data_IF_526217478417
#
_entry.id   IF_526217478417
#
_cell.length_a   1.000
_cell.length_b   1.000
_cell.length_c   1.000
_cell.angle_alpha   90.00
_cell.angle_beta   90.00
_cell.angle_gamma   90.00
#
_symmetry.space_group_name_H-M   'P 1'
#
loop_
_entity.id
_entity.type
_entity.pdbx_description
1 polymer ?
#
# COMPACT_ATOMS: atom_id res chain seq x y z
N UNK A 1 2.75 19.53 -38.16
CA UNK A 1 1.98 18.08 -37.64
C UNK A 1 2.83 17.08 -37.75
N UNK A 2 3.90 16.86 -37.10
CA UNK A 2 4.57 15.48 -36.88
C UNK A 2 3.34 14.49 -36.99
N UNK A 3 3.83 13.36 -37.55
CA UNK A 3 2.67 12.11 -37.63
C UNK A 3 2.97 11.48 -36.16
N UNK A 4 2.10 11.70 -35.42
CA UNK A 4 2.82 10.44 -34.22
C UNK A 4 2.87 9.14 -34.91
N UNK A 5 3.18 8.32 -34.16
CA UNK A 5 4.54 7.33 -34.23
C UNK A 5 3.56 6.22 -34.32
N UNK A 6 3.43 4.98 -34.99
CA UNK A 6 2.94 3.82 -35.34
C UNK A 6 2.73 3.23 -33.15
N UNK A 7 1.36 3.39 -32.98
CA UNK A 7 1.22 2.61 -31.52
C UNK A 7 0.79 0.89 -31.76
N UNK A 8 1.33 0.54 -31.16
CA UNK A 8 1.21 -1.22 -30.90
C UNK A 8 0.63 -1.64 -29.52
N UNK A 9 -0.08 -2.38 -28.74
CA UNK A 9 0.22 -2.74 -27.61
C UNK A 9 0.42 -4.44 -27.63
N UNK A 10 1.45 -4.64 -27.16
CA UNK A 10 1.92 -6.42 -27.03
C UNK A 10 1.30 -6.81 -25.40
N UNK A 11 1.09 -8.09 -25.53
CA UNK A 11 1.12 -8.78 -23.82
C UNK A 11 2.68 -9.14 -24.14
N UNK A 12 2.59 -8.88 -22.31
CA UNK A 12 3.55 -9.53 -21.44
C UNK A 12 3.78 -11.02 -21.73
N UNK A 13 4.71 -11.65 -22.36
CA UNK A 13 5.03 -13.16 -22.09
C UNK A 13 5.50 -13.69 -20.65
N UNK A 14 4.85 -14.35 -19.77
CA UNK A 14 5.27 -15.13 -18.57
C UNK A 14 5.82 -16.33 -18.75
N UNK A 15 7.00 -16.61 -17.77
CA UNK A 15 7.16 -16.03 -16.59
C UNK A 15 7.69 -15.06 -15.98
N UNK A 16 8.49 -14.39 -16.84
CA UNK A 16 9.28 -13.47 -16.59
C UNK A 16 8.69 -12.03 -16.99
N UNK A 17 8.02 -11.06 -16.35
CA UNK A 17 7.43 -9.72 -17.32
C UNK A 17 8.88 -9.17 -17.55
N UNK A 18 9.14 -8.30 -18.65
CA UNK A 18 10.32 -8.01 -19.24
C UNK A 18 10.49 -6.87 -18.14
N UNK A 19 11.83 -6.63 -18.56
CA UNK A 19 12.59 -5.79 -18.36
C UNK A 19 12.42 -4.38 -18.51
N UNK A 20 12.13 -3.84 -19.85
CA UNK A 20 11.07 -3.24 -20.66
C UNK A 20 9.85 -2.69 -20.01
N UNK A 21 8.68 -3.67 -19.78
CA UNK A 21 7.75 -3.73 -18.66
C UNK A 21 8.42 -2.76 -16.60
N UNK A 22 9.20 -3.80 -16.20
CA UNK A 22 9.49 -3.02 -14.57
C UNK A 22 10.21 -1.92 -15.21
N UNK A 23 10.72 -1.38 -16.13
CA UNK A 23 11.60 0.22 -16.46
C UNK A 23 11.35 1.11 -16.86
N UNK A 24 10.13 0.99 -17.28
CA UNK A 24 9.31 1.90 -18.15
C UNK A 24 8.90 3.15 -17.11
N UNK A 25 8.70 3.03 -16.15
CA UNK A 25 8.44 4.37 -14.82
C UNK A 25 9.79 5.13 -15.28
N UNK A 26 10.87 4.74 -14.97
CA UNK A 26 12.63 5.39 -15.22
C UNK A 26 12.02 6.28 -16.50
N UNK A 27 11.26 6.64 -17.45
CA UNK A 27 11.34 7.00 -18.48
C UNK A 27 10.12 8.21 -18.27
N UNK A 28 9.31 7.65 -17.85
CA UNK A 28 7.56 8.73 -17.35
C UNK A 28 8.43 9.44 -16.48
N UNK A 29 9.07 9.35 -15.42
CA UNK A 29 9.72 9.73 -13.89
C UNK A 29 10.38 10.87 -13.83
N UNK A 30 11.25 10.73 -15.09
CA UNK A 30 12.94 11.02 -14.95
C UNK A 30 12.84 12.51 -14.92
N UNK A 31 12.16 13.29 -14.93
CA UNK A 31 12.07 14.59 -14.65
C UNK A 31 11.12 15.02 -13.27
N UNK A 32 10.71 13.80 -12.32
CA UNK A 32 9.96 13.77 -11.46
C UNK A 32 10.88 13.95 -10.38
N UNK A 33 11.33 14.89 -8.85
CA UNK A 33 12.27 14.69 -7.42
C UNK A 33 11.33 14.50 -7.02
N UNK A 34 10.26 13.80 -7.03
CA UNK A 34 9.32 13.00 -6.13
C UNK A 34 9.58 11.83 -5.85
N UNK A 35 9.67 11.32 -7.45
CA UNK A 35 9.59 9.93 -7.75
C UNK A 35 10.77 9.36 -7.46
N UNK A 36 10.65 7.97 -6.29
CA UNK A 36 11.80 6.91 -6.11
C UNK A 36 11.55 5.61 -6.73
N UNK A 37 12.75 5.92 -7.40
CA UNK A 37 12.72 4.31 -8.26
C UNK A 37 12.77 3.09 -7.49
N UNK A 38 12.12 2.48 -7.58
CA UNK A 38 11.97 1.30 -6.43
C UNK A 38 13.25 0.04 -7.34
N UNK A 39 13.28 -0.73 -5.73
CA UNK A 39 14.36 -2.00 -5.86
C UNK A 39 13.75 -2.57 -6.64
N UNK A 40 14.66 -2.83 -8.46
CA UNK A 40 13.85 -3.52 -10.09
C UNK A 40 14.23 -5.18 -9.03
N UNK A 41 15.33 -5.69 -8.04
CA UNK A 41 15.46 -7.07 -7.77
C UNK A 41 13.69 -7.33 -6.79
N UNK A 42 13.49 -6.68 -6.16
CA UNK A 42 12.01 -6.68 -5.05
C UNK A 42 10.90 -6.69 -5.93
N UNK A 43 10.95 -5.71 -7.30
CA UNK A 43 9.55 -5.67 -8.26
C UNK A 43 9.75 -7.05 -8.89
N UNK A 44 10.93 -7.83 -9.26
CA UNK A 44 11.19 -9.01 -10.06
C UNK A 44 10.51 -9.70 -9.32
N UNK A 45 10.31 -9.95 -8.07
CA UNK A 45 10.07 -10.91 -6.90
C UNK A 45 8.61 -11.00 -6.96
N UNK A 46 8.36 -9.40 -6.56
CA UNK A 46 6.57 -9.32 -6.90
C UNK A 46 5.54 -9.91 -7.79
N UNK A 47 6.30 -9.65 -9.02
CA UNK A 47 5.68 -10.39 -10.06
C UNK A 47 6.00 -11.89 -10.68
N UNK A 48 7.05 -12.41 -10.08
CA UNK A 48 7.38 -13.77 -10.40
C UNK A 48 6.34 -14.60 -9.83
N UNK A 49 5.30 -15.45 -10.58
CA UNK A 49 4.70 -16.32 -9.85
C UNK A 49 4.86 -17.42 -9.14
N UNK A 50 6.32 -18.13 -9.23
CA UNK A 50 6.90 -19.09 -8.27
C UNK A 50 7.21 -18.44 -6.82
N UNK A 51 7.29 -16.72 -6.84
CA UNK A 51 7.47 -16.39 -5.33
C UNK A 51 6.39 -15.58 -4.82
N UNK A 52 5.49 -15.01 -5.59
CA UNK A 52 4.46 -14.36 -5.26
C UNK A 52 3.06 -15.12 -4.77
N UNK A 53 2.70 -15.65 -3.49
CA UNK A 53 1.64 -16.46 -3.13
C UNK A 53 -0.06 -15.65 -4.22
N UNK A 54 0.27 -14.63 -4.04
CA UNK A 54 -1.08 -13.65 -5.25
C UNK A 54 -1.44 -14.28 -6.41
N UNK A 55 -0.57 -14.75 -7.22
CA UNK A 55 -1.14 -15.92 -8.31
C UNK A 55 -1.42 -17.30 -8.53
N UNK A 56 -1.06 -17.52 -7.06
CA UNK A 56 -1.98 -19.05 -6.61
C UNK A 56 -3.75 -18.52 -6.78
N UNK A 57 -3.93 -17.91 -6.64
CA UNK A 57 -5.37 -17.48 -6.36
C UNK A 57 -5.68 -16.32 -7.60
N UNK A 58 -5.02 -16.03 -8.13
CA UNK A 58 -5.19 -14.38 -9.12
C UNK A 58 -4.72 -14.55 -10.43
N UNK A 59 -5.56 -14.64 -11.67
CA UNK A 59 -5.31 -14.63 -12.93
C UNK A 59 -4.60 -13.01 -13.36
N UNK A 60 -3.60 -12.79 -13.66
CA UNK A 60 -3.70 -11.77 -14.23
C UNK A 60 -2.49 -11.51 -15.94
N UNK A 61 -2.53 -10.46 -16.36
CA UNK A 61 -1.97 -9.98 -17.89
C UNK A 61 -1.47 -8.90 -17.53
N UNK A 62 -0.28 -8.41 -18.71
CA UNK A 62 0.48 -7.08 -18.38
C UNK A 62 0.59 -6.82 -19.90
N UNK A 63 0.30 -5.90 -20.19
CA UNK A 63 0.33 -5.35 -21.52
C UNK A 63 1.81 -3.93 -21.73
N UNK A 64 2.75 -3.72 -22.84
CA UNK A 64 2.87 -2.55 -23.26
C UNK A 64 3.04 -2.45 -24.32
N UNK A 65 2.81 -0.97 -24.79
CA UNK A 65 2.21 -0.25 -25.53
C UNK A 65 3.99 0.39 -25.75
N UNK A 66 4.28 0.31 -27.50
CA UNK A 66 5.05 0.66 -27.86
C UNK A 66 4.42 1.74 -29.36
N UNK A 67 5.45 2.22 -28.95
CA UNK A 67 5.25 3.72 -30.22
C UNK A 67 6.59 3.60 -31.45
N UNK A 68 7.01 3.33 -32.28
CA UNK A 68 7.79 2.98 -33.15
C UNK A 68 8.92 2.30 -32.62
N UNK A 69 8.06 1.03 -31.92
CA UNK A 69 9.08 -0.29 -31.24
C UNK A 69 9.76 0.29 -29.74
N UNK A 70 9.22 1.56 -29.38
CA UNK A 70 10.09 2.51 -27.85
C UNK A 70 8.54 2.22 -27.19
N UNK A 71 9.27 1.35 -25.86
CA UNK A 71 7.95 1.71 -24.51
C UNK A 71 7.50 2.83 -24.37
N UNK A 72 6.08 3.08 -24.21
CA UNK A 72 5.69 4.23 -23.92
C UNK A 72 4.20 4.36 -22.96
N UNK A 73 3.72 2.98 -22.56
CA UNK A 73 2.77 2.66 -21.57
C UNK A 73 2.98 1.55 -21.29
N UNK A 74 2.42 1.02 -19.57
CA UNK A 74 2.06 0.09 -19.57
C UNK A 74 0.74 0.08 -18.67
N UNK A 75 0.39 -1.61 -18.47
CA UNK A 75 -0.81 -1.78 -17.77
C UNK A 75 -1.06 -3.36 -16.96
N UNK A 76 -1.61 -3.60 -16.58
CA UNK A 76 -2.18 -4.70 -16.13
C UNK A 76 -3.38 -4.57 -15.87
N UNK A 77 -3.92 -6.10 -16.18
CA UNK A 77 -5.75 -6.35 -15.68
C UNK A 77 -5.34 -8.02 -14.42
N UNK A 78 -6.32 -7.91 -14.05
CA UNK A 78 -6.43 -8.97 -12.68
C UNK A 78 -7.60 -9.93 -12.03
N UNK A 79 -7.88 -11.03 -12.39
CA UNK A 79 -9.39 -11.50 -11.78
C UNK A 79 -8.72 -12.16 -10.54
N UNK A 80 -8.98 -11.42 -8.99
CA UNK A 80 -8.53 -12.02 -8.14
C UNK A 80 -9.79 -12.95 -7.13
N UNK A 81 -9.64 -14.38 -7.33
CA UNK A 81 -10.29 -15.26 -6.86
C UNK A 81 -11.03 -14.92 -5.30
N UNK A 82 -10.11 -14.61 -4.39
CA UNK A 82 -10.18 -14.35 -3.57
C UNK A 82 -11.53 -13.17 -3.11
N UNK A 83 -11.35 -12.20 -3.83
CA UNK A 83 -12.22 -11.19 -4.00
C UNK A 83 -13.67 -11.31 -4.68
N UNK A 84 -13.53 -11.94 -5.22
CA UNK A 84 -14.80 -12.71 -6.17
C UNK A 84 -15.99 -13.35 -5.28
N UNK A 85 -15.05 -14.32 -4.33
CA UNK A 85 -15.54 -15.40 -3.78
C UNK A 85 -16.52 -14.37 -2.48
N UNK A 86 -16.10 -13.48 -2.15
CA UNK A 86 -16.44 -12.35 -1.08
C UNK A 86 -17.67 -11.58 -1.25
N UNK A 87 -17.53 -10.65 -2.78
CA UNK A 87 -18.14 -9.85 -3.54
C UNK A 87 -19.10 -10.27 -4.00
N UNK A 88 -18.79 -10.96 -4.76
CA UNK A 88 -19.73 -12.23 -5.83
C UNK A 88 -20.46 -10.94 -6.75
N UNK A 89 -19.26 -9.90 -7.02
CA UNK A 89 -20.08 -8.84 -8.60
C UNK A 89 -19.72 -8.90 -9.82
N UNK A 90 -18.72 -9.90 -10.14
CA UNK A 90 -17.76 -10.02 -11.02
C UNK A 90 -17.20 -8.69 -11.66
N UNK A 91 -16.47 -7.84 -10.41
CA UNK A 91 -15.10 -7.26 -10.38
C UNK A 91 -13.90 -7.61 -11.00
N UNK A 92 -13.50 -6.99 -11.87
CA UNK A 92 -12.04 -7.52 -12.28
C UNK A 92 -11.02 -6.12 -11.86
N UNK A 93 -9.77 -6.18 -11.52
CA UNK A 93 -9.33 -5.15 -11.26
C UNK A 93 -7.89 -4.53 -12.31
N UNK A 94 -7.71 -3.54 -12.68
CA UNK A 94 -5.97 -3.22 -13.15
C UNK A 94 -5.43 -2.27 -12.09
N UNK A 95 -4.64 -2.40 -12.99
CA UNK A 95 -2.56 -1.41 -12.29
C UNK A 95 -1.67 -1.38 -12.69
N UNK A 96 -0.41 -1.18 -12.56
CA UNK A 96 0.71 -1.34 -12.71
C UNK A 96 0.32 -0.19 -13.89
N UNK A 97 -1.04 0.63 -13.90
CA UNK A 97 -0.70 1.81 -15.26
C UNK A 97 0.25 2.69 -15.03
N UNK A 98 1.45 2.99 -15.91
CA UNK A 98 2.17 3.69 -16.46
C UNK A 98 2.28 4.15 -17.85
N UNK A 99 2.08 5.64 -18.00
CA UNK A 99 2.06 5.79 -20.00
C UNK A 99 2.53 7.46 -19.71
N UNK A 100 2.85 8.00 -21.18
CA UNK A 100 3.21 8.86 -21.67
C UNK A 100 2.03 10.07 -21.67
N UNK A 101 2.27 11.23 -21.58
CA UNK A 101 0.89 12.17 -21.68
C UNK A 101 0.28 12.08 -23.01
N UNK A 102 -0.41 10.91 -23.47
CA UNK A 102 -1.39 10.41 -24.68
C UNK A 102 -2.65 10.17 -24.50
N UNK A 103 -3.85 10.54 -25.05
CA UNK A 103 -5.34 9.61 -24.87
C UNK A 103 -4.79 8.43 -25.64
N UNK A 104 -4.20 8.34 -26.50
CA UNK A 104 -4.19 7.55 -27.41
C UNK A 104 -3.40 6.33 -26.59
N UNK A 105 -2.31 6.23 -25.89
CA UNK A 105 -1.85 5.36 -25.43
C UNK A 105 -2.43 4.87 -24.50
N UNK A 106 -3.47 5.93 -23.31
CA UNK A 106 -4.35 5.41 -22.15
C UNK A 106 -5.29 4.59 -22.99
N UNK A 107 -5.76 4.98 -24.05
CA UNK A 107 -7.00 4.29 -24.81
C UNK A 107 -6.73 3.04 -25.07
N UNK A 108 -5.52 2.99 -25.35
CA UNK A 108 -5.18 1.47 -26.16
C UNK A 108 -4.60 0.16 -24.98
N UNK A 109 -4.00 0.98 -24.38
CA UNK A 109 -3.95 -0.04 -22.67
C UNK A 109 -5.26 0.26 -21.90
N UNK A 110 -5.99 0.77 -21.61
CA UNK A 110 -7.13 0.66 -20.98
C UNK A 110 -7.63 -0.29 -21.39
N UNK A 111 -7.86 -0.07 -22.90
CA UNK A 111 -8.81 -1.22 -23.85
C UNK A 111 -8.21 -2.73 -24.07
N UNK A 112 -7.20 -2.71 -23.81
CA UNK A 112 -6.48 -4.23 -24.15
C UNK A 112 -6.88 -4.73 -22.33
N UNK A 113 -6.78 -4.01 -21.71
CA UNK A 113 -6.80 -4.29 -20.11
C UNK A 113 -8.97 -5.10 -20.11
N UNK A 114 -9.89 -3.94 -20.25
CA UNK A 114 -10.62 -3.96 -20.41
C UNK A 114 -11.51 -5.30 -21.08
N UNK A 115 -10.96 -5.47 -22.64
CA UNK A 115 -11.62 -6.33 -23.01
C UNK A 115 -10.98 -7.84 -22.75
N UNK A 116 -9.56 -7.89 -21.80
CA UNK A 116 -9.23 -8.84 -21.32
C UNK A 116 -9.71 -9.36 -20.36
N UNK A 117 -10.60 -8.32 -19.44
CA UNK A 117 -11.35 -8.64 -18.57
C UNK A 117 -12.98 -8.87 -18.75
N UNK A 118 -13.32 -8.50 -19.98
CA UNK A 118 -14.56 -8.58 -20.54
C UNK A 118 -14.42 -10.61 -20.76
N UNK A 119 -13.80 -10.65 -21.69
CA UNK A 119 -13.08 -12.14 -21.77
C UNK A 119 -12.95 -12.98 -20.26
N UNK A 120 -12.80 -12.54 -19.26
CA UNK A 120 -12.68 -13.55 -18.10
C UNK A 120 -14.21 -13.29 -17.64
N UNK A 121 -15.57 -12.74 -18.26
CA UNK A 121 -16.37 -12.33 -17.57
C UNK A 121 -17.03 -11.74 -16.63
N UNK A 122 -16.26 -10.73 -16.34
CA UNK A 122 -15.97 -9.85 -15.42
C UNK A 122 -16.86 -8.26 -16.23
N UNK A 123 -17.50 -7.82 -15.11
CA UNK A 123 -18.54 -6.56 -15.69
C UNK A 123 -18.39 -4.96 -14.82
N UNK A 124 -17.27 -5.16 -14.32
CA UNK A 124 -16.54 -3.94 -13.62
C UNK A 124 -15.24 -4.32 -13.62
N UNK A 125 -14.39 -3.25 -14.34
CA UNK A 125 -13.08 -2.82 -13.91
C UNK A 125 -12.78 -1.42 -12.81
N UNK A 126 -11.90 -2.39 -11.56
CA UNK A 126 -11.99 -1.09 -10.38
C UNK A 126 -10.12 -1.29 -10.31
N UNK A 127 -9.56 -0.14 -10.18
CA UNK A 127 -8.25 0.12 -10.03
C UNK A 127 -7.66 1.65 -9.93
N UNK A 128 -6.43 1.88 -9.63
CA UNK A 128 -5.20 0.37 -9.70
C UNK A 128 -5.69 0.41 -8.41
N UNK A 129 -5.10 -1.15 -8.47
CA UNK A 129 -4.52 -1.99 -7.93
C UNK A 129 -2.67 -2.52 -8.85
N UNK A 130 -1.64 -2.18 -8.09
CA UNK A 130 -0.76 -3.19 -8.12
C UNK A 130 -0.61 -4.08 -7.64
N UNK A 131 -1.70 -5.48 -8.50
CA UNK A 131 -2.04 -6.66 -8.30
C UNK A 131 -3.11 -6.69 -6.80
N UNK A 132 -2.79 -6.56 -6.08
CA UNK A 132 -4.06 -6.73 -4.57
C UNK A 132 -4.18 -5.17 -3.95
N UNK A 133 -5.27 -5.31 -3.23
CA UNK A 133 -5.80 -3.89 -2.45
C UNK A 133 -4.76 -3.78 -1.21
N UNK A 134 -4.77 -4.95 -0.69
CA UNK A 134 -4.14 -5.19 -0.07
C UNK A 134 -2.25 -4.50 0.24
N UNK A 135 -1.62 -4.30 -1.11
CA UNK A 135 -0.54 -3.93 -1.84
C UNK A 135 -0.65 -2.60 -2.30
N UNK A 136 0.19 -2.34 -3.17
CA UNK A 136 0.20 -1.01 -3.79
C UNK A 136 -1.74 -0.60 -4.32
N UNK A 137 -2.28 0.49 -3.76
CA UNK A 137 -3.81 0.93 -4.28
C UNK A 137 -3.82 1.93 -4.40
N UNK A 138 -4.33 2.63 -5.15
CA UNK A 138 -5.28 4.11 -5.81
C UNK A 138 -4.09 4.45 -6.73
N UNK A 139 -4.43 5.58 -7.19
CA UNK A 139 -4.00 6.34 -8.16
C UNK A 139 -3.48 7.77 -7.18
N UNK A 140 -2.25 8.14 -6.86
CA UNK A 140 -1.97 9.27 -6.38
C UNK A 140 -2.89 10.64 -7.52
N UNK A 141 -3.95 11.16 -6.67
CA UNK A 141 -4.71 12.79 -7.34
C UNK A 141 -4.27 13.52 -6.73
N UNK A 142 -3.45 13.87 -5.43
CA UNK A 142 -3.24 15.04 -4.72
C UNK A 142 -1.75 14.69 -4.08
N UNK A 143 -1.00 15.48 -3.87
CA UNK A 143 0.14 15.47 -3.23
C UNK A 143 1.25 15.24 -3.81
N UNK A 144 1.74 15.38 -5.11
CA UNK A 144 2.45 14.97 -6.19
C UNK A 144 3.50 15.37 -5.61
N UNK A 145 4.21 16.45 -4.96
CA UNK A 145 5.31 17.02 -4.61
C UNK A 145 5.99 16.39 -3.69
N UNK A 146 5.12 15.54 -2.87
CA UNK A 146 5.79 14.24 -1.85
C UNK A 146 5.76 13.09 -2.58
N UNK A 147 7.51 12.29 -2.20
CA UNK A 147 7.83 11.14 -2.39
C UNK A 147 6.64 10.22 -1.80
N UNK A 148 6.24 9.11 -2.49
CA UNK A 148 5.95 7.52 -2.03
C UNK A 148 5.97 7.39 -0.38
N UNK A 149 5.15 7.23 0.62
CA UNK A 149 5.60 6.66 1.58
C UNK A 149 5.79 5.01 0.70
N UNK A 150 6.57 4.21 2.09
CA UNK A 150 6.72 2.88 1.21
C UNK A 150 5.45 1.83 1.31
N UNK A 151 5.20 1.08 0.05
CA UNK A 151 4.16 0.19 -0.18
C UNK A 151 2.98 1.58 -0.79
N UNK A 152 3.22 2.53 -1.11
CA UNK A 152 2.37 3.43 -2.12
C UNK A 152 2.88 3.81 -2.88
N UNK A 153 2.20 3.77 -3.92
CA UNK A 153 2.77 4.46 -5.45
C UNK A 153 2.70 6.20 -5.98
N UNK A 154 3.33 5.80 -6.82
CA UNK A 154 3.31 7.36 -7.32
C UNK A 154 2.48 7.69 -8.73
N UNK A 155 2.65 8.75 -8.96
CA UNK A 155 1.13 9.22 -10.43
C UNK A 155 2.14 10.44 -11.42
N UNK A 156 2.13 10.98 -12.29
CA UNK A 156 2.07 12.14 -13.04
C UNK A 156 0.51 12.22 -12.79
N UNK A 157 0.54 14.34 -13.07
CA UNK A 157 -0.64 14.69 -13.00
C UNK A 157 -1.72 14.83 -13.41
N UNK A 158 -1.38 14.11 -14.66
CA UNK A 158 -2.73 13.95 -15.88
C UNK A 158 -3.10 12.46 -15.97
N UNK A 159 -2.69 11.68 -15.02
CA UNK A 159 -3.28 10.24 -14.98
C UNK A 159 -4.90 10.57 -14.77
N UNK A 160 -4.73 11.59 -13.82
CA UNK A 160 -6.60 11.28 -13.46
C UNK A 160 -7.81 11.85 -14.71
N UNK A 161 -6.99 12.97 -15.36
CA UNK A 161 -7.95 13.28 -16.37
C UNK A 161 -7.85 12.60 -17.81
N UNK A 162 -6.56 11.64 -17.82
CA UNK A 162 -6.62 10.48 -18.82
C UNK A 162 -7.35 9.38 -18.44
N UNK A 163 -7.55 8.75 -17.05
CA UNK A 163 -8.52 7.77 -16.90
C UNK A 163 -10.19 8.24 -17.13
N UNK A 164 -10.43 10.00 -16.33
CA UNK A 164 -11.72 10.50 -16.66
C UNK A 164 -12.31 10.51 -18.30
N UNK A 165 -11.62 10.87 -19.02
CA UNK A 165 -11.60 11.00 -20.09
C UNK A 165 -12.05 9.75 -21.01
N UNK A 166 -11.77 8.63 -20.31
CA UNK A 166 -12.17 7.50 -20.76
C UNK A 166 -13.53 6.73 -20.24
N UNK A 167 -13.74 7.60 -19.09
CA UNK A 167 -15.43 7.36 -18.64
C UNK A 167 -15.26 6.68 -17.16
N UNK A 168 -13.82 6.37 -16.63
CA UNK A 168 -13.70 6.25 -15.46
C UNK A 168 -14.45 7.19 -14.32
N UNK A 169 -15.02 6.80 -13.38
CA UNK A 169 -15.89 7.62 -12.16
C UNK A 169 -14.63 7.31 -11.17
N UNK A 170 -14.54 8.11 -10.49
CA UNK A 170 -14.04 7.76 -8.88
C UNK A 170 -15.14 6.74 -8.18
N UNK A 171 -14.16 5.31 -7.51
CA UNK A 171 -14.83 4.49 -6.88
C UNK A 171 -14.55 4.95 -5.33
N UNK A 172 -13.34 5.35 -4.77
CA UNK A 172 -12.95 5.72 -3.41
C UNK A 172 -11.70 6.36 -3.20
N UNK A 173 -12.03 7.50 -2.58
CA UNK A 173 -10.76 7.70 -2.34
C UNK A 173 -10.10 7.53 -0.69
N UNK A 174 -8.78 7.71 -0.53
CA UNK A 174 -7.83 7.05 0.37
C UNK A 174 -7.04 7.85 0.82
N UNK A 175 -7.14 8.47 2.02
CA UNK A 175 -6.33 9.82 2.34
C UNK A 175 -5.20 9.43 2.80
N UNK A 176 -4.04 9.19 2.94
CA UNK A 176 -2.91 9.76 3.72
C UNK A 176 -2.87 10.83 4.73
N UNK A 177 -2.04 11.43 5.71
CA UNK A 177 -2.02 11.79 6.75
C UNK A 177 -0.55 11.86 7.33
N UNK A 178 -0.19 13.43 6.82
CA UNK A 178 1.07 13.26 7.95
C UNK A 178 0.84 13.31 9.41
N UNK A 179 2.03 12.80 10.45
CA UNK A 179 2.18 13.41 11.94
C UNK A 179 4.06 13.34 11.57
N UNK A 180 3.76 14.52 12.95
CA UNK A 180 4.86 14.85 13.23
C UNK A 180 5.09 14.00 14.86
N UNK A 181 6.67 13.80 14.85
CA UNK A 181 7.16 12.88 16.25
C UNK A 181 7.03 13.46 17.32
N UNK A 182 6.91 15.28 17.46
CA UNK A 182 7.29 16.03 18.05
C UNK A 182 6.41 16.63 18.74
N UNK A 183 5.00 16.12 18.32
CA UNK A 183 3.79 16.55 18.93
C UNK A 183 3.73 15.91 20.05
N UNK A 184 2.83 16.21 21.24
CA UNK A 184 2.57 15.71 22.35
C UNK A 184 1.28 15.35 22.12
N UNK A 185 0.70 13.95 22.74
CA UNK A 185 -0.65 13.51 22.72
C UNK A 185 -1.66 14.18 23.45
N UNK A 186 -3.01 14.70 23.63
CA UNK A 186 -3.65 15.32 24.11
C UNK A 186 -3.95 15.04 25.39
N UNK A 187 -3.97 15.84 26.71
CA UNK A 187 -3.65 15.57 27.66
C UNK A 187 -4.91 14.61 28.09
N UNK A 188 -6.40 14.41 27.28
CA UNK A 188 -7.70 13.52 27.72
C UNK A 188 -7.06 12.13 27.30
N UNK A 189 -6.55 11.81 26.68
CA UNK A 189 -6.04 10.69 26.17
C UNK A 189 -4.74 9.94 27.01
N UNK A 190 -3.59 10.95 27.05
CA UNK A 190 -2.77 10.60 28.41
C UNK A 190 -3.54 9.98 29.76
N UNK A 191 -4.38 10.76 29.76
CA UNK A 191 -5.23 10.66 31.21
C UNK A 191 -5.99 9.13 31.25
N UNK A 192 -6.87 8.58 30.00
CA UNK A 192 -7.61 7.50 29.27
C UNK A 192 -6.44 6.22 29.81
N UNK A 193 -5.32 6.70 28.87
CA UNK A 193 -4.31 5.47 28.64
C UNK A 193 -4.14 5.12 30.19
N UNK A 194 -3.43 6.30 31.29
CA UNK A 194 -3.28 6.26 32.54
C UNK A 194 -4.35 5.59 33.53
N UNK A 195 -5.44 5.31 33.25
CA UNK A 195 -6.56 4.82 34.07
C UNK A 195 -6.40 3.42 33.78
N UNK A 196 -7.04 3.17 32.34
CA UNK A 196 -6.66 1.84 31.81
C UNK A 196 -5.66 1.23 32.59
N UNK A 197 -4.68 1.13 32.17
CA UNK A 197 -3.30 0.74 32.40
C UNK A 197 -3.31 0.58 34.17
N UNK A 198 -3.61 1.47 34.84
CA UNK A 198 -3.62 1.47 36.41
C UNK A 198 -4.42 0.22 36.49
N UNK A 199 -5.08 -0.08 36.19
CA UNK A 199 -5.78 -1.23 36.23
C UNK A 199 -5.50 -2.69 36.03
N UNK A 200 -4.38 -2.27 35.62
CA UNK A 200 -3.69 -4.36 35.12
C UNK A 200 -4.28 -4.83 33.88
N UNK A 201 -5.28 -4.72 33.55
CA UNK A 201 -6.28 -5.35 32.48
C UNK A 201 -5.68 -4.91 31.00
N UNK A 202 -4.91 -4.13 30.81
CA UNK A 202 -4.21 -3.64 29.56
C UNK A 202 -3.08 -3.69 29.12
N UNK A 203 -2.21 -4.64 28.71
CA UNK A 203 -1.04 -4.42 28.19
C UNK A 203 -0.71 -4.51 26.88
N UNK A 204 0.19 -3.46 26.73
CA UNK A 204 0.66 -3.64 24.99
C UNK A 204 2.43 -3.64 25.22
N UNK A 205 2.53 -4.82 24.20
CA UNK A 205 3.59 -5.67 24.27
C UNK A 205 3.98 -5.42 22.74
N UNK A 206 5.70 -5.26 22.54
CA UNK A 206 5.92 -5.48 20.91
C UNK A 206 5.84 -7.14 20.66
N UNK A 207 5.92 -6.98 19.42
CA UNK A 207 6.42 -8.56 18.96
C UNK A 207 7.95 -9.29 19.31
N UNK A 208 7.12 -10.28 19.50
CA UNK A 208 8.22 -11.65 20.10
C UNK A 208 9.12 -12.52 19.50
N UNK A 209 9.77 -12.26 18.87
CA UNK A 209 10.81 -12.57 17.99
C UNK A 209 10.85 -14.65 18.32
N UNK A 210 11.11 -14.68 19.23
CA UNK A 210 11.00 -16.03 20.17
C UNK A 210 9.27 -16.97 19.83
N UNK A 211 8.70 -16.50 19.29
CA UNK A 211 6.95 -16.75 19.29
C UNK A 211 6.73 -16.21 18.00
N UNK A 212 7.09 -16.08 16.92
CA UNK A 212 7.24 -15.25 16.01
C UNK A 212 5.90 -15.61 14.99
N UNK A 213 5.76 -17.09 14.52
CA UNK A 213 4.26 -17.43 14.30
C UNK A 213 3.37 -17.22 14.92
N UNK A 214 3.13 -17.48 16.14
CA UNK A 214 1.96 -17.38 17.25
C UNK A 214 1.36 -15.60 17.23
N UNK A 215 2.26 -14.72 17.28
CA UNK A 215 2.32 -13.57 17.15
C UNK A 215 1.53 -12.95 15.29
N UNK A 216 2.41 -13.78 14.33
CA UNK A 216 2.26 -13.41 12.94
C UNK A 216 0.59 -14.14 13.09
N UNK A 217 0.07 -14.82 13.29
CA UNK A 217 -0.90 -15.85 13.59
C UNK A 217 -2.23 -14.73 14.30
N UNK A 218 -1.80 -13.99 15.57
CA UNK A 218 -2.24 -13.52 16.47
C UNK A 218 -2.57 -12.21 15.21
N UNK A 219 -1.95 -11.02 14.84
CA UNK A 219 -2.05 -10.27 13.78
C UNK A 219 -2.87 -10.41 12.54
N UNK A 220 -2.56 -11.99 12.12
CA UNK A 220 -3.73 -12.06 11.07
C UNK A 220 -5.25 -12.04 11.71
N UNK A 221 -5.45 -12.59 12.73
CA UNK A 221 -6.19 -12.75 13.17
C UNK A 221 -7.26 -11.39 13.69
N UNK A 222 -6.77 -10.92 14.39
CA UNK A 222 -7.06 -9.25 14.19
C UNK A 222 -7.59 -8.76 13.11
N UNK A 223 -6.39 -8.74 12.45
CA UNK A 223 -6.53 -7.76 10.68
C UNK A 223 -7.82 -8.23 10.04
N UNK A 224 -8.04 -9.82 10.23
CA UNK A 224 -9.30 -10.68 9.67
C UNK A 224 -10.58 -10.33 10.00
N UNK A 225 -10.73 -9.89 11.54
CA UNK A 225 -11.73 -9.58 12.03
C UNK A 225 -11.67 -8.21 11.88
N UNK A 226 -11.39 -7.19 12.28
CA UNK A 226 -11.42 -5.54 12.18
C UNK A 226 -11.44 -4.67 10.99
N UNK A 227 -10.86 -5.49 10.13
CA UNK A 227 -11.08 -5.49 8.42
C UNK A 227 -12.17 -5.95 7.77
N UNK A 228 -13.19 -6.91 8.44
CA UNK A 228 -13.86 -7.65 7.62
C UNK A 228 -15.16 -6.84 7.31
N UNK A 229 -15.42 -5.63 7.19
CA UNK A 229 -16.78 -4.61 6.62
C UNK A 229 -15.74 -3.93 6.14
N UNK A 230 -14.78 -3.68 5.92
CA UNK A 230 -13.99 -2.32 5.33
C UNK A 230 -14.21 -2.57 3.79
N UNK A 231 -14.22 -1.38 3.14
CA UNK A 231 -14.33 -1.30 1.80
C UNK A 231 -13.49 -1.91 1.02
N UNK A 232 -13.58 -2.88 0.16
CA UNK A 232 -12.84 -3.35 -0.69
C UNK A 232 -12.04 -4.73 -0.04
N UNK A 233 -12.08 -4.52 1.16
CA UNK A 233 -11.74 -5.71 1.51
C UNK A 233 -11.59 -7.32 1.36
N UNK A 234 -10.17 -7.58 1.31
CA UNK A 234 -10.22 -9.60 0.94
C UNK A 234 -9.37 -9.82 1.80
N UNK A 235 -10.24 -11.03 2.26
CA UNK A 235 -9.44 -11.82 3.27
C UNK A 235 -7.86 -12.28 3.36
N UNK A 236 -6.79 -11.96 3.98
CA UNK A 236 -5.40 -12.29 3.48
C UNK A 236 -5.04 -13.81 3.76
N UNK A 237 -4.83 -14.56 2.83
CA UNK A 237 -4.45 -15.88 2.91
C UNK A 237 -2.76 -15.74 4.18
N UNK A 238 -2.82 -17.69 4.21
CA UNK A 238 -1.65 -17.35 5.59
C UNK A 238 -0.47 -17.59 4.61
N UNK A 239 -0.75 -18.17 3.46
CA UNK A 239 0.66 -17.65 2.21
C UNK A 239 1.16 -16.46 2.36
N UNK A 240 -0.09 -15.45 1.85
CA UNK A 240 0.71 -14.16 1.89
C UNK A 240 0.93 -13.63 3.05
N UNK A 241 0.60 -13.95 4.25
CA UNK A 241 0.89 -13.38 5.41
C UNK A 241 2.65 -13.67 5.81
N UNK A 242 2.90 -14.57 5.06
CA UNK A 242 3.66 -15.66 5.34
C UNK A 242 5.05 -14.70 4.30
N UNK A 243 4.18 -14.73 3.27
CA UNK A 243 5.16 -13.86 2.15
C UNK A 243 5.68 -12.39 2.67
N UNK A 244 4.86 -11.90 2.82
CA UNK A 244 4.65 -10.26 3.32
C UNK A 244 5.75 -10.21 4.42
N UNK A 245 5.52 -11.04 5.46
CA UNK A 245 6.22 -11.44 6.93
C UNK A 245 7.77 -11.53 6.63
N UNK A 246 8.18 -12.20 5.61
CA UNK A 246 8.93 -12.82 4.91
C UNK A 246 10.01 -11.66 4.48
N UNK A 247 9.07 -11.06 3.12
CA UNK A 247 9.73 -10.02 2.83
C UNK A 247 10.11 -8.61 3.81
N UNK A 248 9.64 -8.25 4.57
CA UNK A 248 9.53 -7.01 5.69
C UNK A 248 10.14 -7.33 6.91
N UNK A 249 10.74 -9.01 7.26
CA UNK A 249 11.47 -9.24 8.24
C UNK A 249 12.96 -8.60 8.37
N UNK A 250 13.25 -8.05 7.33
CA UNK A 250 14.92 -7.55 7.41
C UNK A 250 14.96 -5.81 7.53
N UNK A 251 13.65 -5.20 7.63
CA UNK A 251 13.51 -4.10 8.34
C UNK A 251 12.45 -4.10 9.40
N UNK A 252 11.68 -4.88 9.46
CA UNK A 252 10.90 -4.78 11.06
C UNK A 252 11.90 -4.90 12.17
N UNK A 253 11.81 -4.07 13.45
CA UNK A 253 11.98 -4.31 14.63
C UNK A 253 10.84 -4.97 15.04
N UNK A 254 10.90 -5.57 16.28
CA UNK A 254 10.23 -6.05 17.79
C UNK A 254 9.21 -4.70 18.11
N UNK A 255 9.75 -3.70 18.14
CA UNK A 255 8.80 -2.49 18.31
C UNK A 255 8.25 -1.36 17.00
N UNK A 256 8.44 -2.11 15.69
CA UNK A 256 8.06 -1.78 14.79
C UNK A 256 6.19 -2.19 15.05
N UNK A 257 6.01 -3.38 15.51
CA UNK A 257 4.63 -3.88 15.96
C UNK A 257 4.27 -4.03 17.33
N UNK A 258 3.02 -3.35 17.96
CA UNK A 258 2.29 -3.45 18.80
C UNK A 258 1.01 -4.39 19.18
N UNK A 259 0.72 -5.49 20.42
CA UNK A 259 -0.15 -5.49 20.22
C UNK A 259 -0.34 -5.29 21.71
N UNK A 260 -1.90 -5.17 21.85
CA UNK A 260 -2.63 -5.17 22.97
C UNK A 260 -3.18 -6.23 23.19
N UNK A 261 -3.13 -6.78 24.85
CA UNK A 261 -3.83 -7.53 25.19
C UNK A 261 -4.82 -7.12 26.35
N UNK A 262 -5.85 -7.35 26.44
CA UNK A 262 -6.94 -6.82 27.39
C UNK A 262 -7.28 -8.37 28.49
N UNK A 263 -7.27 -8.71 29.64
CA UNK A 263 -7.55 -9.23 30.27
C UNK A 263 -7.24 -11.02 29.45
N UNK A 264 -5.50 -10.31 29.27
CA UNK A 264 -4.62 -11.45 28.39
C UNK A 264 -5.37 -12.06 26.78
N UNK A 265 -6.03 -11.70 26.57
CA UNK A 265 -6.53 -11.49 25.39
C UNK A 265 -5.92 -10.48 23.83
N UNK A 266 -5.17 -11.46 22.79
CA UNK A 266 -4.79 -9.93 22.05
C UNK A 266 -6.31 -9.40 21.46
N UNK A 267 -6.12 -8.12 21.56
CA UNK A 267 -7.80 -7.51 20.90
C UNK A 267 -7.52 -6.42 20.07
N UNK A 268 -6.09 -5.90 20.10
CA UNK A 268 -5.69 -4.61 19.24
C UNK A 268 -4.86 -5.12 18.45
N UNK A 269 -3.89 -4.32 17.51
CA UNK A 269 -2.10 -3.91 16.70
C UNK A 269 -2.50 -2.93 15.83
N UNK A 270 -1.43 -2.81 15.86
CA UNK A 270 -0.15 -1.59 14.83
C UNK A 270 0.59 -2.25 14.54
N UNK A 271 1.01 -1.96 13.20
CA UNK A 271 2.28 -2.11 12.69
C UNK A 271 2.88 -0.76 12.00
N UNK A 272 4.38 -0.30 12.50
CA UNK A 272 4.75 1.09 11.91
C UNK A 272 6.35 0.08 11.63
N UNK A 273 6.33 0.68 10.29
CA UNK A 273 7.35 0.28 9.28
C UNK A 273 8.35 1.37 9.05
N UNK A 274 9.47 1.35 8.85
CA UNK A 274 10.36 2.63 8.78
C UNK A 274 10.37 2.79 6.87
N UNK A 275 10.88 3.90 6.59
CA UNK A 275 9.96 4.43 5.13
C UNK A 275 11.55 3.51 4.19
N UNK A 276 11.31 2.77 3.62
CA UNK A 276 12.12 2.31 3.26
C UNK A 276 12.62 3.08 1.43
N UNK A 277 11.50 3.70 1.38
CA UNK A 277 12.14 4.56 0.08
C UNK A 277 13.16 5.78 0.21
N UNK A 278 13.51 6.42 1.04
CA UNK A 278 14.46 7.34 1.60
C UNK A 278 15.62 6.50 1.83
N UNK A 279 15.79 4.94 1.87
CA UNK A 279 17.19 4.63 2.19
C UNK A 279 17.27 4.29 0.77
N UNK A 280 16.63 4.22 -0.10
CA UNK A 280 16.81 3.30 -1.68
C UNK A 280 16.59 4.62 -2.60
N UNK A 281 16.34 5.74 -2.29
CA UNK A 281 16.13 6.72 -2.88
C UNK A 281 17.22 6.88 -3.82
N UNK A 282 18.55 7.27 -3.71
CA UNK A 282 19.69 7.38 -4.74
C UNK A 282 20.24 6.11 -4.96
N UNK A 283 20.23 4.89 -5.42
CA UNK A 283 20.13 3.75 -5.71
C UNK A 283 19.77 3.50 -7.22
N UNK A 284 18.80 3.95 -7.46
CA UNK A 284 18.45 3.60 -9.33
C UNK A 284 17.77 2.62 -9.20
N UNK A 285 17.38 1.70 -7.77
CA UNK A 285 16.80 0.53 -8.10
C UNK A 285 17.56 -0.91 -8.23
N UNK A 286 19.06 -0.67 -7.84
CA UNK A 286 20.27 -1.42 -8.23
C UNK A 286 20.53 -1.68 -6.70
N UNK A 287 20.90 -2.53 -6.25
CA UNK A 287 21.72 -3.33 -4.84
C UNK A 287 23.10 -3.63 -5.51
N UNK A 288 23.83 -4.29 -6.67
CA UNK A 288 25.09 -4.39 -6.86
C UNK A 288 25.74 -3.43 -7.64
N UNK A 289 26.76 -3.37 -7.37
CA UNK A 289 27.55 -4.02 -6.56
C UNK A 289 27.56 -4.16 -4.93
N UNK A 290 27.31 -2.01 -4.37
CA UNK A 290 27.49 -1.79 -3.14
C UNK A 290 25.79 -1.30 -2.54
N UNK A 291 25.06 -1.03 -3.58
CA UNK A 291 23.49 -0.61 -3.01
C UNK A 291 23.21 -1.64 -2.11
N UNK A 292 23.35 -2.79 -2.10
CA UNK A 292 23.20 -3.52 -0.64
C UNK A 292 23.88 -2.58 0.66
N UNK A 293 24.83 -2.93 0.73
CA UNK A 293 25.53 -2.50 1.98
C UNK A 293 24.85 -1.25 2.45
N UNK A 294 25.20 -0.41 1.56
CA UNK A 294 23.97 1.15 1.54
C UNK A 294 23.04 1.56 2.38
N UNK A 295 22.46 0.22 1.65
CA UNK A 295 20.63 -0.14 2.61
C UNK A 295 21.07 -0.86 3.98
N UNK A 296 21.84 -1.30 3.92
CA UNK A 296 21.89 -2.13 5.47
C UNK A 296 22.16 -1.51 6.42
N UNK A 297 23.50 -0.22 5.56
CA UNK A 297 23.62 0.91 6.61
C UNK A 297 22.77 1.98 6.64
N UNK A 298 21.93 2.30 5.93
CA UNK A 298 20.55 3.05 6.33
C UNK A 298 19.88 2.84 7.17
N UNK A 299 19.78 1.57 7.19
CA UNK A 299 18.32 0.75 8.08
C UNK A 299 18.79 0.66 9.36
N UNK A 300 20.12 -0.11 9.71
CA UNK A 300 20.56 -0.70 10.90
C UNK A 300 21.12 0.43 11.67
N UNK A 301 21.97 1.45 10.83
CA UNK A 301 22.66 2.46 11.72
C UNK A 301 22.45 4.16 11.51
N UNK A 302 21.70 4.60 10.17
CA UNK A 302 21.48 5.93 9.79
C UNK A 302 20.05 6.11 10.83
N UNK A 303 18.96 5.10 9.89
CA UNK A 303 17.57 5.07 10.23
C UNK A 303 16.89 6.26 9.19
N UNK A 304 16.14 5.71 8.44
CA UNK A 304 14.90 6.42 8.28
C UNK A 304 14.04 8.02 8.84
N UNK A 305 14.31 9.09 8.44
CA UNK A 305 13.83 9.77 9.53
C UNK A 305 12.12 9.88 9.38
N UNK A 306 11.82 9.19 8.39
CA UNK A 306 10.18 8.78 8.29
C UNK A 306 9.67 7.21 8.41
N UNK A 307 8.41 6.98 8.91
CA UNK A 307 7.63 6.17 8.98
C UNK A 307 6.50 5.69 8.32
N UNK A 308 6.10 4.82 8.06
CA UNK A 308 4.63 4.71 7.88
C UNK A 308 3.88 3.59 8.57
N UNK A 309 2.80 3.92 9.27
CA UNK A 309 1.26 3.23 9.94
C UNK A 309 0.81 2.49 8.84
N UNK A 310 0.76 1.35 8.11
CA UNK A 310 0.27 0.39 7.23
C UNK A 310 -1.16 0.20 7.57
N UNK A 311 -0.69 -0.57 8.94
CA UNK A 311 -1.89 -1.49 9.30
C UNK A 311 -1.96 -0.75 11.18
N UNK A 312 -3.31 -1.11 11.38
CA UNK A 312 -3.84 -0.89 13.11
C UNK A 312 -5.15 -1.41 12.94
N UNK A 313 -5.57 -2.49 13.50
CA UNK A 313 -7.21 -2.59 13.71
C UNK A 313 -6.96 -3.31 15.39
N UNK A 314 -8.12 -2.63 15.39
CA UNK A 314 -9.04 -2.99 16.86
C UNK A 314 -10.27 -4.30 16.69
N UNK A 315 -10.32 -5.01 17.24
CA UNK A 315 -11.18 -6.34 17.18
C UNK A 315 -12.72 -6.04 17.04
N UNK A 316 -13.71 -5.98 15.89
CA UNK A 316 -15.06 -5.34 16.13
C UNK A 316 -15.89 -5.39 17.47
N UNK A 317 -15.50 -6.39 18.64
CA UNK A 317 -16.20 -6.10 19.50
C UNK A 317 -16.12 -5.33 20.40
N UNK A 318 -15.06 -4.08 20.23
CA UNK A 318 -14.81 -3.24 20.83
C UNK A 318 -15.29 -1.76 20.15
N UNK A 319 -15.55 -2.18 18.72
CA UNK A 319 -15.98 -0.90 17.77
C UNK A 319 -16.80 0.18 17.87
N UNK A 320 -16.73 1.58 17.92
CA UNK A 320 -17.61 2.38 18.62
C UNK A 320 -17.68 2.93 20.23
N UNK A 321 -16.89 2.13 20.67
CA UNK A 321 -16.54 2.38 21.98
C UNK A 321 -15.66 3.17 22.68
N UNK A 322 -15.93 3.50 24.04
CA UNK A 322 -14.35 4.39 24.22
C UNK A 322 -13.48 3.68 24.71
N UNK A 323 -13.47 2.23 25.46
CA UNK A 323 -12.43 1.41 25.29
C UNK A 323 -11.62 0.68 23.88
N UNK A 324 -12.70 1.04 23.06
CA UNK A 324 -11.91 0.62 21.31
C UNK A 324 -11.21 1.42 21.01
N UNK A 325 -11.45 3.22 21.56
CA UNK A 325 -11.01 4.39 21.27
C UNK A 325 -9.53 3.96 22.07
N UNK A 326 -10.05 3.45 23.42
CA UNK A 326 -8.43 3.68 24.41
C UNK A 326 -7.27 2.59 23.60
N UNK A 327 -7.70 1.72 23.12
CA UNK A 327 -6.56 0.56 22.09
C UNK A 327 -6.06 0.73 21.42
N UNK A 328 -6.84 1.34 20.30
CA UNK A 328 -6.36 1.63 19.31
C UNK A 328 -5.41 2.79 19.47
N UNK A 329 -5.81 4.13 20.30
CA UNK A 329 -4.67 4.89 21.21
C UNK A 329 -3.50 4.23 21.51
N UNK A 330 -3.58 3.39 22.33
CA UNK A 330 -2.52 2.39 22.99
C UNK A 330 -1.93 1.93 22.13
N UNK A 331 -1.71 1.06 21.25
CA UNK A 331 -0.92 0.62 19.93
C UNK A 331 -0.56 1.86 19.04
N UNK A 332 -1.21 2.81 19.22
CA UNK A 332 -0.76 4.06 18.02
C UNK A 332 0.99 4.74 19.10
N UNK A 333 0.09 5.07 20.62
CA UNK A 333 1.41 5.35 21.14
C UNK A 333 2.65 5.12 21.27
N UNK A 334 2.28 3.06 21.37
CA UNK A 334 3.56 2.44 21.33
C UNK A 334 4.40 2.46 20.13
N UNK A 335 3.94 2.39 19.12
CA UNK A 335 4.65 2.91 17.96
C UNK A 335 5.33 3.76 17.51
N UNK A 336 4.45 4.90 18.36
CA UNK A 336 5.26 6.26 17.79
C UNK A 336 6.11 6.70 19.20
N UNK A 337 5.96 5.95 20.20
CA UNK A 337 7.51 6.23 21.30
C UNK A 337 8.26 5.78 20.75
N UNK A 338 8.76 4.16 19.93
CA UNK A 338 9.29 3.25 19.85
C UNK A 338 10.20 4.25 18.33
N UNK A 339 9.29 4.40 17.68
CA UNK A 339 9.77 5.41 15.92
C UNK A 339 10.54 6.51 16.81
N UNK A 340 10.56 7.19 17.91
CA UNK A 340 10.63 8.64 18.32
C UNK A 340 12.22 8.00 19.12
N UNK A 341 11.80 7.10 19.48
CA UNK A 341 13.21 6.33 20.19
C UNK A 341 14.58 6.24 19.71
N UNK A 342 14.21 6.10 18.16
CA UNK A 342 15.17 5.80 16.81
C UNK A 342 15.42 6.87 16.22
N UNK A 343 14.24 8.42 16.54
CA UNK A 343 15.07 9.38 15.42
C UNK A 343 14.47 9.65 14.06
N UNK A 344 13.27 9.25 14.49
CA UNK A 344 12.11 9.00 13.77
C UNK A 344 11.75 10.45 13.88
N UNK A 345 11.72 11.35 12.66
CA UNK A 345 11.23 12.67 13.18
C UNK A 345 9.41 13.25 12.70
N UNK A 346 8.83 12.06 11.70
CA UNK A 346 7.49 11.96 11.41
C UNK A 346 7.13 10.82 10.69
N UNK A 347 5.93 10.77 10.01
CA UNK A 347 5.30 9.62 9.26
C UNK A 347 4.23 9.66 8.21
N UNK A 348 3.93 8.54 7.47
CA UNK A 348 2.66 8.85 6.86
C UNK A 348 1.34 7.73 7.82
N UNK A 349 0.19 7.93 8.09
CA UNK A 349 -0.94 6.94 8.12
C UNK A 349 -1.78 6.83 7.20
N UNK A 350 -1.62 6.03 6.92
CA UNK A 350 -2.69 5.93 5.18
C UNK A 350 -2.70 3.80 4.84
N UNK A 351 -3.85 3.52 4.47
CA UNK A 351 -4.35 5.05 3.74
C UNK A 351 -6.01 5.00 4.87
N UNK A 352 -6.80 6.22 4.61
CA UNK A 352 -7.89 5.97 5.22
C UNK A 352 -8.89 6.16 4.87
N UNK A 353 -9.93 5.91 4.40
CA UNK A 353 -10.95 5.74 4.20
C UNK A 353 -11.82 7.24 3.95
N UNK A 354 -12.31 7.97 2.84
CA UNK A 354 -12.70 9.23 2.78
C UNK A 354 -13.59 9.26 3.99
N UNK A 355 -14.81 7.92 4.02
CA UNK A 355 -15.88 8.17 5.03
C UNK A 355 -15.54 7.38 6.28
N UNK A 356 -14.47 7.03 6.82
CA UNK A 356 -13.85 6.91 8.13
C UNK A 356 -13.96 8.10 8.74
N UNK A 357 -14.96 8.93 8.93
CA UNK A 357 -14.78 9.84 9.83
C UNK A 357 -14.50 9.62 11.14
N UNK A 358 -14.70 8.93 11.92
CA UNK A 358 -14.35 8.56 13.02
C UNK A 358 -13.06 8.19 13.56
N UNK A 359 -12.03 7.65 12.44
CA UNK A 359 -10.81 7.73 12.39
C UNK A 359 -9.85 9.15 11.99
N UNK A 360 -10.33 9.32 10.85
CA UNK A 360 -10.06 11.29 10.10
C UNK A 360 -10.17 12.22 11.49
N UNK A 361 -10.95 12.28 11.98
CA UNK A 361 -11.29 13.27 13.50
C UNK A 361 -10.44 12.86 14.12
N UNK A 362 -9.95 11.48 14.56
CA UNK A 362 -9.24 11.02 15.52
C UNK A 362 -7.40 11.44 15.18
N UNK A 363 -7.43 11.04 13.99
CA UNK A 363 -6.03 11.55 13.63
C UNK A 363 -5.82 12.94 13.29
N UNK A 364 -6.77 13.81 12.76
CA UNK A 364 -6.80 15.24 12.90
C UNK A 364 -6.79 15.74 14.14
N UNK A 365 -7.32 15.50 15.69
CA UNK A 365 -7.45 15.46 16.98
C UNK A 365 -5.76 15.71 17.52
N UNK A 366 -5.14 14.73 16.91
CA UNK A 366 -3.94 14.17 17.28
C UNK A 366 -3.00 15.18 16.48
N UNK A 367 -3.22 16.09 15.57
CA UNK A 367 -2.62 16.73 14.92
C UNK A 367 -2.40 16.50 13.70
N UNK A 368 -2.77 14.95 12.66
CA UNK A 368 -2.41 14.90 11.99
C UNK A 368 -2.93 15.52 10.63
N UNK A 369 -2.20 15.83 9.34
CA UNK A 369 -2.46 16.85 8.37
C UNK A 369 -2.29 15.71 7.46
N UNK A 370 -3.78 15.99 6.63
CA UNK A 370 -4.09 15.05 5.20
C UNK A 370 -3.39 15.99 4.39
N UNK A 371 -2.50 15.16 3.57
CA UNK A 371 -1.19 15.50 2.58
C UNK A 371 -1.23 15.10 1.20
N UNK A 372 -1.28 13.89 1.22
CA UNK A 372 -1.71 13.35 -0.08
C UNK A 372 -3.31 12.68 -0.40
N UNK A 373 -3.37 12.66 -1.26
CA UNK A 373 -5.08 11.53 -1.43
C UNK A 373 -4.71 10.55 -2.70
N UNK A 374 -5.03 9.37 -2.83
CA UNK A 374 -5.22 8.17 -3.77
C UNK A 374 -6.56 7.88 -4.09
N UNK A 375 -6.25 7.74 -5.22
CA UNK A 375 -7.99 7.56 -5.88
C UNK A 375 -7.99 5.94 -5.94
N UNK A 376 -9.25 5.44 -6.15
CA UNK A 376 -9.39 4.42 -6.83
C UNK A 376 -10.63 4.94 -7.59
N UNK A 377 -11.04 4.09 -8.95
CA UNK A 377 -11.87 4.83 -10.05
C UNK A 377 -12.18 3.10 -10.60
N UNK A 378 -13.73 3.49 -10.84
CA UNK A 378 -14.13 2.00 -11.84
C UNK A 378 -14.92 2.40 -13.04
N UNK A 379 -15.19 2.00 -13.87
CA UNK A 379 -15.67 1.86 -15.09
C UNK A 379 -16.32 0.05 -15.61
N UNK A 380 -17.90 0.58 -15.83
CA UNK A 380 -18.77 -0.48 -16.30
C UNK A 380 -18.60 -0.90 -17.10
N UNK A 381 -18.08 -2.36 -17.07
CA UNK A 381 -17.91 -3.02 -18.78
C UNK A 381 -18.92 -3.86 -19.34
N UNK A 382 -19.81 -2.98 -19.85
CA UNK A 382 -20.90 -3.28 -20.92
C UNK A 382 -20.59 -4.30 -22.00
#
# INVERSE_FOLDING_TARGET
MTAAGRLTVQAVERPAVSDAFLRLPWTIYRDDPAWIPPLLMERREHLDPRKNPFFETAETRFWLALRDGRPVGRISAQVNRAYLEKHRDATGHFGMLEAEDSAETFQALLGAAEDWLRAQAMRRALGPFNLSINEECGLLVDGFEHPPSMLMGHARPYYATRLEALGYRKAKDLICYHYDADRELPPTVAHLLGKTARAERLKVRPLDFSRYEADLATIMDIFNDAWSDNWGFVPMSQAELRHMAKALKPIVRSQSIAIAELDGQPVAMAIGLPNVNEAIADLDGRLLPFGWAKLLWRLKVKTPKSARVPLMGVRKAYHGSLLGAALAIAVIESIWRAQKAIGVEGGELSWILEDNLPMRRMIEQFGGVAYKTYRVYERGLS
#
